data_IF_664014204235
#
_entry.id   IF_664014204235
#
_cell.length_a   1.000
_cell.length_b   1.000
_cell.length_c   1.000
_cell.angle_alpha   90.00
_cell.angle_beta   90.00
_cell.angle_gamma   90.00
#
_symmetry.space_group_name_H-M   'P 1'
#
loop_
_entity.id
_entity.type
_entity.pdbx_description
1 polymer ?
#
# COMPACT_ATOMS: atom_id res chain seq x y z
N UNK A 1 -0.70 -13.87 -6.07
CA UNK A 1 -1.82 -13.13 -5.41
C UNK A 1 -1.79 -10.99 -5.75
N UNK A 2 -2.42 -10.69 -6.41
CA UNK A 2 -1.97 -8.95 -6.56
C UNK A 2 -3.00 -8.48 -5.50
N UNK A 3 -2.16 -8.21 -4.51
CA UNK A 3 -2.33 -7.30 -3.42
C UNK A 3 -2.34 -5.67 -3.30
N UNK A 4 -2.96 -5.44 -2.27
CA UNK A 4 -2.67 -3.99 -2.00
C UNK A 4 -1.55 -2.66 -2.38
N UNK A 5 -0.52 -3.47 -1.78
CA UNK A 5 0.69 -2.85 -2.32
C UNK A 5 1.54 -2.99 -3.84
N UNK A 6 0.39 -3.63 -4.56
CA UNK A 6 1.03 -3.33 -5.93
C UNK A 6 0.07 -2.74 -6.83
N UNK A 7 -0.80 -2.11 -6.35
CA UNK A 7 -2.07 -0.94 -6.42
C UNK A 7 -1.06 0.37 -6.53
N UNK A 8 -1.62 0.99 -7.87
CA UNK A 8 -0.85 2.79 -7.80
C UNK A 8 -1.57 3.65 -6.52
N UNK A 9 -3.01 3.09 -6.25
CA UNK A 9 -3.48 3.73 -5.92
C UNK A 9 -3.70 3.66 -4.14
N UNK A 10 -2.87 2.91 -3.73
CA UNK A 10 -2.41 2.24 -2.66
C UNK A 10 -1.04 3.46 -2.05
N UNK A 11 -1.14 4.55 -0.81
CA UNK A 11 -0.08 5.42 -0.86
C UNK A 11 0.43 5.12 0.58
N UNK A 12 1.60 4.79 0.85
CA UNK A 12 2.41 4.96 1.94
C UNK A 12 2.68 6.01 2.52
N UNK A 13 3.09 7.03 1.44
CA UNK A 13 3.21 8.63 1.64
C UNK A 13 2.33 9.60 2.42
N UNK A 14 1.08 9.14 2.30
CA UNK A 14 0.08 9.99 2.67
C UNK A 14 -0.79 9.46 4.20
N UNK A 15 -0.01 8.04 4.21
CA UNK A 15 -0.71 7.04 5.18
C UNK A 15 0.20 7.67 6.50
N UNK A 16 -0.33 7.67 7.46
CA UNK A 16 0.58 8.12 8.96
C UNK A 16 1.20 7.17 9.29
N UNK A 17 2.47 7.23 10.40
CA UNK A 17 3.58 6.36 10.06
C UNK A 17 3.06 5.49 11.08
N UNK A 18 2.32 5.82 12.20
CA UNK A 18 1.98 4.04 13.04
C UNK A 18 1.24 3.23 12.23
N UNK A 19 0.54 3.81 11.95
CA UNK A 19 -0.43 2.53 10.65
C UNK A 19 0.70 1.81 9.82
N UNK A 20 1.64 2.89 8.93
CA UNK A 20 2.48 2.42 8.25
C UNK A 20 3.34 1.25 8.26
N UNK A 21 3.76 1.04 10.09
CA UNK A 21 5.09 0.20 10.67
C UNK A 21 3.53 -0.92 10.71
N UNK A 22 2.55 -0.73 10.52
CA UNK A 22 1.68 -2.31 10.80
C UNK A 22 1.90 -3.08 9.37
N UNK A 23 2.01 -2.28 8.26
CA UNK A 23 2.04 -2.54 6.86
C UNK A 23 0.72 -2.31 6.39
N UNK A 24 -0.09 -0.82 6.59
CA UNK A 24 -1.53 -0.24 6.17
C UNK A 24 -1.38 1.05 5.73
N UNK A 25 -1.66 0.96 4.47
CA UNK A 25 -2.18 2.39 3.93
C UNK A 25 -2.88 3.17 3.59
N UNK A 26 -3.27 4.08 3.24
CA UNK A 26 -4.27 4.91 2.77
C UNK A 26 -4.65 4.43 1.27
N UNK A 27 -5.80 4.28 0.43
CA UNK A 27 -6.18 4.20 -0.80
C UNK A 27 -6.60 5.43 -1.10
N UNK A 28 -5.78 6.28 -2.26
CA UNK A 28 -6.36 7.49 -2.66
C UNK A 28 -7.97 7.76 -3.71
N UNK A 29 -8.12 6.04 -3.84
CA UNK A 29 -9.11 6.08 -4.35
C UNK A 29 -10.50 5.88 -3.96
N UNK A 30 -10.45 5.26 -3.02
CA UNK A 30 -11.40 5.24 -1.74
C UNK A 30 -11.01 6.44 -0.77
N UNK A 31 -11.57 7.19 -1.10
CA UNK A 31 -11.44 8.35 -0.30
C UNK A 31 -12.34 8.55 0.75
N UNK A 32 -12.19 7.16 1.69
CA UNK A 32 -12.67 7.39 2.70
C UNK A 32 -11.86 7.42 4.11
N UNK A 33 -12.12 8.93 4.46
CA UNK A 33 -11.46 9.65 5.80
C UNK A 33 -11.16 8.56 6.53
N UNK A 34 -10.09 8.20 7.17
CA UNK A 34 -9.60 7.58 8.56
C UNK A 34 -9.38 5.94 8.12
N UNK A 35 -9.71 5.43 6.59
CA UNK A 35 -9.82 3.92 6.37
C UNK A 35 -8.31 3.79 5.81
N UNK A 36 -7.31 2.81 6.26
CA UNK A 36 -6.27 2.09 5.60
C UNK A 36 -6.40 0.71 5.34
N UNK A 37 -5.58 0.26 4.58
CA UNK A 37 -5.66 -1.36 3.62
C UNK A 37 -4.41 -1.99 4.22
N UNK A 38 -4.66 -2.77 4.44
CA UNK A 38 -3.34 -3.81 4.55
C UNK A 38 -2.22 -3.65 3.29
N UNK A 39 -1.10 -3.70 2.97
CA UNK A 39 -0.38 -4.50 1.98
C UNK A 39 -0.49 -5.88 1.51
N UNK A 40 -1.17 -6.55 2.18
CA UNK A 40 -1.35 -7.91 2.16
C UNK A 40 -2.72 -8.33 1.82
N UNK A 41 -3.88 -7.26 1.96
CA UNK A 41 -4.79 -7.43 1.68
C UNK A 41 -5.23 -7.68 -0.04
N UNK A 42 -5.79 -8.56 -0.30
CA UNK A 42 -6.05 -8.93 -1.45
C UNK A 42 -6.84 -7.08 -2.71
N UNK A 43 -6.50 -7.88 -3.61
CA UNK A 43 -6.96 -6.38 -4.71
C UNK A 43 -8.53 -6.21 -4.76
N UNK A 44 -8.87 -5.39 -4.61
CA UNK A 44 -10.52 -5.08 -5.23
C UNK A 44 -10.53 -5.25 -6.00
N UNK A 45 -12.12 -5.27 -7.03
CA UNK A 45 -12.56 -4.96 -8.33
C UNK A 45 -11.92 -3.62 -8.78
N UNK A 46 -11.39 -2.77 -8.38
CA UNK A 46 -10.78 -1.60 -8.93
C UNK A 46 -9.76 -1.55 -8.84
N UNK A 47 -8.65 -2.05 -8.65
CA UNK A 47 -7.10 -2.29 -8.45
C UNK A 47 -6.71 -1.90 -9.95
N UNK A 48 -5.74 -0.89 -9.87
CA UNK A 48 -4.87 -1.12 -11.29
C UNK A 48 -3.50 -0.86 -10.56
N UNK A 49 -2.75 -1.52 -11.55
CA UNK A 49 -1.45 -1.91 -11.08
C UNK A 49 -0.49 -1.29 -11.65
N UNK A 50 0.37 -1.17 -10.68
CA UNK A 50 1.66 -0.20 -10.43
C UNK A 50 2.80 -0.62 -11.77
N UNK A 51 3.45 -0.15 -12.23
CA UNK A 51 5.03 -0.60 -12.79
C UNK A 51 5.44 -1.12 -11.64
N UNK A 52 5.95 -2.36 -12.25
CA UNK A 52 6.99 -3.31 -11.26
C UNK A 52 8.00 -3.19 -10.88
N UNK A 53 8.87 -2.04 -11.53
CA UNK A 53 9.89 -1.26 -11.21
C UNK A 53 9.20 -0.26 -9.36
N UNK A 54 8.87 0.45 -9.94
CA UNK A 54 7.86 1.16 -8.90
C UNK A 54 7.37 0.45 -7.48
N UNK A 55 6.39 -1.04 -8.02
CA UNK A 55 6.69 -1.97 -6.88
C UNK A 55 7.88 -2.34 -6.57
N UNK A 56 8.58 -2.90 -6.76
CA UNK A 56 10.29 -3.51 -6.47
C UNK A 56 10.37 -2.29 -5.32
N UNK A 57 10.65 -0.71 -5.82
CA UNK A 57 10.91 0.23 -4.86
C UNK A 57 10.45 0.73 -3.50
N UNK A 58 9.06 0.80 -3.88
CA UNK A 58 8.00 0.44 -2.86
C UNK A 58 8.30 -0.69 -1.62
N UNK A 59 8.39 -1.53 -1.90
CA UNK A 59 8.51 -3.00 -1.54
C UNK A 59 9.77 -2.98 -0.71
N UNK A 60 10.67 -2.49 -1.06
CA UNK A 60 11.96 -1.97 -0.56
C UNK A 60 12.15 -1.11 0.22
N UNK A 61 11.53 0.22 0.14
CA UNK A 61 11.31 0.82 1.05
C UNK A 61 10.47 0.86 2.11
N UNK A 62 9.45 -0.16 2.02
CA UNK A 62 8.55 -0.59 3.27
C UNK A 62 9.74 -1.70 4.27
N UNK A 63 10.26 -2.36 3.60
CA UNK A 63 11.47 -3.53 4.40
C UNK A 63 12.18 -2.45 5.27
N UNK A 64 12.60 -1.52 4.84
CA UNK A 64 13.65 -0.16 5.60
C UNK A 64 13.10 0.19 6.85
N UNK A 65 11.60 -0.11 6.41
CA UNK A 65 11.21 0.88 7.74
C UNK A 65 10.42 -0.39 8.42
N UNK A 66 10.53 -1.85 7.99
CA UNK A 66 10.34 -2.68 8.98
C UNK A 66 8.42 -3.10 8.64
N UNK A 67 7.82 -2.22 7.87
CA UNK A 67 6.73 -2.33 7.35
C UNK A 67 5.78 -4.02 7.12
N UNK A 68 6.35 -4.25 6.48
CA UNK A 68 5.94 -5.61 5.78
C UNK A 68 7.35 -6.93 6.11
N UNK A 69 7.36 -7.55 6.24
CA UNK A 69 8.53 -8.93 6.68
C UNK A 69 8.75 -9.15 4.48
#
# INVERSE_FOLDING_TARGET
MTTCVHCKHWNPKATDTNMLRFGFARCDRKALPGHTLSAKAQACGEFKPLEAEKVQARVAWLKQRKAIA
#
